data_IF_754580142518
#
_entry.id   IF_754580142518
#
_cell.length_a   1.000
_cell.length_b   1.000
_cell.length_c   1.000
_cell.angle_alpha   90.00
_cell.angle_beta   90.00
_cell.angle_gamma   90.00
#
_symmetry.space_group_name_H-M   'P 1'
#
loop_
_entity.id
_entity.type
_entity.pdbx_description
1 polymer ?
#
# COMPACT_ATOMS: atom_id res chain seq x y z
N UNK A 1 -39.87 11.30 40.90
CA UNK A 1 -40.07 11.63 39.30
C UNK A 1 -41.45 11.93 39.08
N UNK A 2 -41.60 12.99 38.78
CA UNK A 2 -43.18 13.24 38.01
C UNK A 2 -43.13 13.40 36.91
N UNK A 3 -44.62 12.69 36.19
CA UNK A 3 -44.49 12.54 34.88
C UNK A 3 -45.37 13.71 34.78
N UNK A 4 -45.19 14.57 33.52
CA UNK A 4 -45.74 15.62 32.78
C UNK A 4 -46.23 15.15 31.89
N UNK A 5 -47.88 15.17 31.35
CA UNK A 5 -48.35 14.77 30.71
C UNK A 5 -49.25 16.06 30.26
N UNK A 6 -48.70 16.97 28.47
CA UNK A 6 -48.90 17.89 27.92
C UNK A 6 -50.26 17.33 26.33
N UNK A 7 -51.62 17.96 26.63
CA UNK A 7 -52.16 17.80 25.46
C UNK A 7 -52.90 18.84 24.70
N UNK A 8 -53.58 19.07 23.71
CA UNK A 8 -54.57 19.78 23.17
C UNK A 8 -55.46 19.66 23.94
N UNK A 9 -55.74 18.53 24.53
CA UNK A 9 -56.96 18.38 24.71
C UNK A 9 -57.65 18.93 25.93
N UNK A 10 -58.74 19.42 26.60
CA UNK A 10 -59.62 19.60 27.66
C UNK A 10 -59.58 18.32 28.80
N UNK A 11 -59.18 18.60 29.96
CA UNK A 11 -59.04 17.63 30.95
C UNK A 11 -60.34 16.76 31.35
N UNK A 12 -61.78 16.80 30.77
CA UNK A 12 -62.34 15.79 30.97
C UNK A 12 -62.35 14.93 29.26
N UNK A 13 -61.82 15.11 28.45
CA UNK A 13 -61.21 14.76 27.17
C UNK A 13 -60.20 13.81 27.10
N UNK A 14 -59.05 14.18 27.70
CA UNK A 14 -58.20 13.55 28.37
C UNK A 14 -58.09 12.84 29.60
N UNK A 15 -58.64 12.77 30.29
CA UNK A 15 -59.21 11.60 31.08
C UNK A 15 -59.68 10.80 30.22
N UNK A 16 -60.61 11.00 29.97
CA UNK A 16 -61.55 9.48 29.21
C UNK A 16 -60.20 8.98 28.34
N UNK A 17 -59.65 9.39 27.73
CA UNK A 17 -58.60 8.59 26.55
C UNK A 17 -57.65 8.21 27.62
N UNK A 18 -57.09 8.78 28.09
CA UNK A 18 -55.89 8.03 29.24
C UNK A 18 -56.76 6.84 29.46
N UNK A 19 -57.96 6.68 29.83
CA UNK A 19 -58.67 5.01 30.69
C UNK A 19 -58.61 4.54 29.38
N UNK A 20 -58.56 4.96 28.29
CA UNK A 20 -58.83 3.78 27.10
C UNK A 20 -57.63 3.57 26.33
N UNK A 21 -56.61 4.83 26.87
CA UNK A 21 -55.04 3.99 26.25
C UNK A 21 -54.52 2.98 26.57
N UNK A 22 -54.39 2.07 25.41
CA UNK A 22 -53.22 0.86 26.37
C UNK A 22 -51.82 1.27 26.21
N UNK A 23 -51.31 0.91 27.65
CA UNK A 23 -49.72 1.43 27.00
C UNK A 23 -48.87 0.56 25.99
N UNK A 24 -48.38 1.24 25.01
CA UNK A 24 -47.43 0.83 23.94
C UNK A 24 -46.13 -0.72 24.10
N UNK A 25 -46.10 -0.97 25.72
CA UNK A 25 -45.27 -2.17 26.08
C UNK A 25 -45.98 -2.85 26.23
N UNK A 26 -47.50 -3.19 26.05
CA UNK A 26 -48.23 -4.08 25.68
C UNK A 26 -48.95 -4.99 24.84
N UNK A 27 -48.22 -3.80 23.82
CA UNK A 27 -48.77 -4.19 22.22
C UNK A 27 -47.25 -4.05 21.20
N UNK A 28 -45.84 -3.80 21.87
CA UNK A 28 -44.46 -3.54 21.28
C UNK A 28 -44.16 -4.93 21.61
N UNK A 29 -43.47 -5.32 20.56
CA UNK A 29 -42.40 -6.50 20.18
C UNK A 29 -41.15 -5.82 21.02
N UNK A 30 -40.75 -6.47 22.16
CA UNK A 30 -39.43 -6.51 23.30
C UNK A 30 -38.32 -7.33 22.89
N UNK A 31 -38.84 -8.89 22.47
CA UNK A 31 -37.94 -9.92 22.34
C UNK A 31 -37.35 -10.19 20.58
N UNK A 32 -36.77 -10.47 20.03
CA UNK A 32 -36.20 -10.92 19.00
C UNK A 32 -36.65 -9.90 17.89
N UNK A 33 -35.98 -8.67 18.05
CA UNK A 33 -36.42 -7.65 17.17
C UNK A 33 -34.89 -7.50 16.06
N UNK A 34 -35.67 -7.80 15.00
CA UNK A 34 -34.75 -8.02 13.88
C UNK A 34 -34.07 -6.86 13.47
N UNK A 35 -33.15 -6.13 13.69
CA UNK A 35 -32.17 -5.09 13.25
C UNK A 35 -30.93 -5.07 13.09
N UNK A 36 -30.36 -4.34 12.01
CA UNK A 36 -29.37 -4.24 11.37
C UNK A 36 -28.27 -2.85 11.78
N UNK A 37 -27.06 -3.11 11.77
CA UNK A 37 -26.05 -2.27 12.07
C UNK A 37 -25.61 -1.45 10.70
N UNK A 38 -24.92 -0.30 11.14
CA UNK A 38 -24.62 0.65 10.13
C UNK A 38 -23.69 0.22 9.25
N UNK A 39 -22.99 -1.15 9.66
CA UNK A 39 -21.84 -1.44 9.15
C UNK A 39 -22.45 -2.96 8.19
N UNK A 40 -23.67 -3.28 8.59
CA UNK A 40 -23.89 -4.43 7.95
C UNK A 40 -24.03 -4.31 6.30
N UNK A 41 -23.86 -5.33 6.05
CA UNK A 41 -23.63 -5.11 4.20
C UNK A 41 -25.01 -5.29 3.83
N UNK A 42 -25.01 -4.36 2.60
CA UNK A 42 -26.40 -4.87 2.12
C UNK A 42 -27.06 -6.02 1.60
N UNK A 43 -26.16 -6.74 1.28
CA UNK A 43 -26.55 -8.54 0.86
C UNK A 43 -27.07 -8.79 1.74
N UNK A 44 -26.28 -8.50 2.97
CA UNK A 44 -26.79 -9.51 4.16
C UNK A 44 -27.99 -9.34 4.78
N UNK A 45 -28.11 -7.86 4.97
CA UNK A 45 -29.40 -7.43 5.22
C UNK A 45 -30.62 -7.69 4.53
N UNK A 46 -30.08 -7.63 3.05
CA UNK A 46 -31.39 -8.24 1.73
C UNK A 46 -31.81 -9.61 1.88
N UNK A 47 -30.91 -10.46 2.26
CA UNK A 47 -31.20 -11.71 2.93
C UNK A 47 -31.97 -11.96 3.45
N UNK A 48 -31.91 -11.07 5.40
CA UNK A 48 -32.67 -11.25 6.35
C UNK A 48 -33.75 -10.94 5.47
N UNK A 49 -33.77 -9.42 5.14
CA UNK A 49 -35.36 -8.37 4.97
C UNK A 49 -36.46 -9.78 3.99
N UNK A 50 -35.27 -10.44 3.03
CA UNK A 50 -36.33 -11.99 2.39
C UNK A 50 -36.64 -13.01 2.98
N UNK A 51 -36.50 -13.46 4.12
CA UNK A 51 -36.68 -13.91 5.24
C UNK A 51 -37.95 -13.83 5.92
N UNK A 52 -38.33 -12.49 6.51
CA UNK A 52 -39.29 -11.66 6.86
C UNK A 52 -40.34 -11.04 6.75
N UNK A 53 -41.14 -10.54 7.18
CA UNK A 53 -42.10 -9.48 6.26
C UNK A 53 -42.88 -8.39 6.95
N UNK A 54 -41.70 -8.06 7.82
CA UNK A 54 -41.59 -6.13 8.18
C UNK A 54 -41.37 -5.19 7.53
N UNK A 55 -42.19 -4.23 7.49
CA UNK A 55 -42.33 -3.29 6.61
C UNK A 55 -40.95 -2.13 6.88
N UNK A 56 -40.48 -2.54 8.07
CA UNK A 56 -38.96 -1.19 8.03
C UNK A 56 -38.46 -1.89 9.39
N UNK A 57 -37.14 -1.71 9.62
CA UNK A 57 -36.06 -2.37 10.32
C UNK A 57 -35.31 -1.25 11.04
N UNK A 58 -35.34 -1.62 12.21
CA UNK A 58 -34.23 -0.19 13.12
C UNK A 58 -32.65 -0.81 12.44
N UNK A 59 -32.09 0.55 12.38
CA UNK A 59 -31.02 0.51 12.06
C UNK A 59 -30.14 0.82 13.33
N UNK A 60 -29.18 0.71 13.96
CA UNK A 60 -28.65 0.75 15.15
C UNK A 60 -26.79 0.90 15.13
N UNK A 61 -26.84 2.00 15.68
CA UNK A 61 -25.30 2.22 15.99
C UNK A 61 -24.51 1.51 17.02
N UNK A 62 -23.24 1.20 17.01
CA UNK A 62 -22.33 0.97 18.41
C UNK A 62 -22.64 0.39 19.60
N UNK A 63 -23.54 1.35 19.80
CA UNK A 63 -24.11 1.68 21.35
C UNK A 63 -25.56 1.25 21.45
N UNK A 64 -25.73 0.37 20.39
CA UNK A 64 -27.19 0.15 20.02
C UNK A 64 -28.71 0.89 20.88
N UNK A 65 -28.22 2.10 19.80
CA UNK A 65 -29.24 3.05 19.72
C UNK A 65 -29.69 3.27 18.42
N UNK A 66 -30.88 3.27 18.29
CA UNK A 66 -31.63 3.78 16.65
C UNK A 66 -30.83 4.82 15.93
N UNK A 67 -30.56 5.09 15.05
CA UNK A 67 -29.69 5.59 14.27
C UNK A 67 -30.59 5.93 13.01
N UNK A 68 -31.39 5.11 12.57
CA UNK A 68 -32.59 4.73 11.69
C UNK A 68 -33.72 3.73 11.15
N UNK A 69 -34.12 3.87 10.17
CA UNK A 69 -35.13 2.92 9.86
C UNK A 69 -34.66 2.45 7.89
N UNK A 70 -34.58 0.90 8.05
CA UNK A 70 -34.84 0.63 6.53
C UNK A 70 -35.65 -0.25 5.98
N UNK A 71 -36.02 0.35 5.07
CA UNK A 71 -37.09 -1.06 4.76
C UNK A 71 -36.85 -1.56 3.17
N UNK A 72 -37.82 -2.15 2.19
CA UNK A 72 -37.27 -2.71 1.29
C UNK A 72 -37.30 -2.08 -0.12
N UNK A 73 -38.05 -0.81 -0.04
CA UNK A 73 -37.95 0.11 -1.12
C UNK A 73 -36.05 0.80 -0.79
N UNK A 74 -35.86 0.71 0.09
CA UNK A 74 -34.04 1.71 0.49
C UNK A 74 -33.55 0.65 -0.70
N UNK A 75 -33.57 -1.27 -0.62
CA UNK A 75 -32.62 -2.17 -1.39
C UNK A 75 -33.04 -1.89 -2.46
N UNK A 76 -34.21 -1.57 -3.27
CA UNK A 76 -34.62 -1.32 -4.25
C UNK A 76 -33.74 0.28 -5.30
N UNK A 77 -34.09 1.38 -4.23
CA UNK A 77 -33.43 2.81 -4.80
C UNK A 77 -31.87 2.59 -4.39
N UNK A 78 -30.94 2.39 -5.20
CA UNK A 78 -29.72 2.06 -5.03
C UNK A 78 -29.35 3.90 -5.36
N UNK A 79 -28.97 4.34 -4.23
CA UNK A 79 -28.31 5.66 -4.16
C UNK A 79 -26.74 4.90 -3.72
N UNK A 80 -26.11 4.64 -4.73
CA UNK A 80 -24.93 4.31 -5.13
C UNK A 80 -24.00 5.16 -4.34
N UNK A 81 -22.87 4.46 -3.86
CA UNK A 81 -21.88 5.59 -3.26
C UNK A 81 -21.31 6.28 -3.92
N UNK A 82 -20.97 7.37 -3.55
CA UNK A 82 -20.24 8.09 -4.64
C UNK A 82 -18.53 8.32 -4.09
N UNK A 83 -17.77 8.12 -5.02
CA UNK A 83 -16.40 7.86 -4.98
C UNK A 83 -15.31 8.48 -6.22
N UNK A 84 -14.20 8.87 -5.18
CA UNK A 84 -13.10 9.66 -6.32
C UNK A 84 -12.02 8.56 -6.32
N UNK A 85 -11.33 8.30 -7.43
CA UNK A 85 -10.39 7.21 -7.63
C UNK A 85 -9.34 8.42 -7.47
N UNK A 86 -8.06 7.89 -6.79
CA UNK A 86 -6.80 8.60 -6.72
C UNK A 86 -5.72 7.42 -6.92
N UNK A 87 -5.07 7.57 -7.97
CA UNK A 87 -3.97 6.83 -7.87
C UNK A 87 -4.14 5.84 -8.90
N UNK A 88 -5.05 5.30 -9.52
CA UNK A 88 -5.26 4.30 -9.87
C UNK A 88 -6.65 4.32 -10.80
N UNK A 89 -7.01 3.71 -12.02
CA UNK A 89 -8.01 3.64 -12.73
C UNK A 89 -8.56 2.17 -12.69
N UNK A 90 -7.66 1.19 -12.88
CA UNK A 90 -8.00 -0.20 -13.22
C UNK A 90 -8.87 -1.01 -12.14
N UNK A 91 -10.05 -1.66 -12.27
CA UNK A 91 -10.69 -1.91 -10.95
C UNK A 91 -10.30 -2.91 -10.36
N UNK A 92 -9.39 -4.06 -10.88
CA UNK A 92 -8.58 -5.24 -10.59
C UNK A 92 -8.08 -4.66 -9.22
N UNK A 93 -7.60 -2.96 -9.49
CA UNK A 93 -6.42 -2.01 -8.16
C UNK A 93 -7.22 -1.91 -7.19
N UNK A 94 -8.81 -1.47 -7.48
CA UNK A 94 -9.74 -1.11 -6.21
C UNK A 94 -10.23 -1.52 -5.62
N UNK A 95 -11.07 -1.02 -4.75
CA UNK A 95 -11.86 -1.63 -3.42
C UNK A 95 -13.01 -2.76 -3.79
N UNK A 96 -13.02 -3.82 -3.59
CA UNK A 96 -14.42 -4.51 -3.65
C UNK A 96 -15.48 -3.78 -3.78
N UNK A 97 -16.47 -3.87 -4.84
CA UNK A 97 -17.70 -3.55 -4.56
C UNK A 97 -17.72 -1.81 -5.64
N UNK A 98 -16.70 -1.49 -6.29
CA UNK A 98 -16.55 -0.31 -6.98
C UNK A 98 -17.69 -0.70 -8.01
N UNK A 99 -17.98 -1.66 -8.32
CA UNK A 99 -19.45 -2.00 -9.78
C UNK A 99 -20.36 -1.54 -9.18
N UNK A 100 -21.05 -1.59 -7.65
CA UNK A 100 -21.86 -0.50 -7.20
C UNK A 100 -21.67 0.47 -6.59
N UNK A 101 -20.95 1.40 -6.66
CA UNK A 101 -20.50 2.65 -7.18
C UNK A 101 -20.86 3.55 -7.58
N UNK A 102 -20.74 4.87 -7.74
CA UNK A 102 -20.67 5.83 -8.65
C UNK A 102 -19.21 6.09 -8.77
N UNK A 103 -18.62 6.55 -9.65
CA UNK A 103 -17.56 7.05 -9.67
C UNK A 103 -17.29 8.54 -10.27
N UNK A 104 -17.36 9.70 -9.33
CA UNK A 104 -17.59 11.01 -9.62
C UNK A 104 -16.23 11.51 -10.42
N UNK A 105 -15.03 11.13 -9.90
CA UNK A 105 -13.82 12.22 -10.27
C UNK A 105 -12.47 10.65 -10.27
N UNK A 106 -11.92 10.99 -11.71
CA UNK A 106 -10.36 9.82 -11.62
C UNK A 106 -9.57 10.81 -11.94
N UNK A 107 -7.89 10.90 -10.79
CA UNK A 107 -6.93 12.02 -10.69
C UNK A 107 -5.74 10.87 -10.68
N UNK A 108 -5.09 10.33 -11.87
CA UNK A 108 -4.54 9.21 -11.71
C UNK A 108 -3.25 10.24 -12.77
N UNK A 109 -1.92 9.39 -12.61
CA UNK A 109 -0.50 9.23 -13.64
C UNK A 109 -0.66 8.34 -14.38
N UNK A 110 -1.32 7.34 -14.39
CA UNK A 110 -0.87 5.99 -14.33
C UNK A 110 -1.37 5.14 -16.33
N UNK A 111 -1.19 4.25 -16.72
CA UNK A 111 -1.84 4.14 -18.00
C UNK A 111 -3.81 4.52 -17.60
N UNK A 112 -4.37 4.33 -18.64
CA UNK A 112 -5.66 4.03 -18.58
C UNK A 112 -5.56 2.72 -18.96
N UNK A 113 -6.44 1.97 -18.61
CA UNK A 113 -6.93 0.73 -18.37
C UNK A 113 -7.98 -0.09 -17.80
N UNK A 114 -9.01 -0.59 -18.55
CA UNK A 114 -10.41 -1.63 -17.70
C UNK A 114 -11.12 -0.55 -16.91
N UNK A 115 -11.32 0.87 -17.29
CA UNK A 115 -12.33 1.47 -16.45
C UNK A 115 -13.77 1.64 -17.17
N UNK A 116 -14.69 1.67 -16.66
CA UNK A 116 -15.87 2.34 -17.42
C UNK A 116 -16.87 2.84 -16.48
N UNK A 117 -17.68 3.64 -16.54
CA UNK A 117 -18.20 4.94 -16.12
C UNK A 117 -19.65 4.59 -16.67
N UNK A 118 -20.87 4.96 -15.79
CA UNK A 118 -21.96 4.91 -16.91
C UNK A 118 -22.67 6.33 -17.02
N UNK A 119 -21.61 7.00 -16.48
CA UNK A 119 -21.69 8.76 -16.43
C UNK A 119 -20.65 9.84 -16.86
N UNK A 120 -20.61 10.77 -18.01
CA UNK A 120 -19.42 12.28 -17.70
C UNK A 120 -19.05 11.98 -16.33
N UNK A 121 -17.88 11.65 -16.11
CA UNK A 121 -16.83 12.32 -15.06
C UNK A 121 -16.05 13.49 -15.17
N UNK A 122 -15.31 14.09 -14.18
CA UNK A 122 -14.27 14.30 -14.63
C UNK A 122 -13.03 13.62 -14.43
N UNK A 123 -12.04 13.28 -15.31
CA UNK A 123 -10.92 12.58 -15.40
C UNK A 123 -9.71 13.70 -15.63
N UNK A 124 -8.90 13.48 -14.94
CA UNK A 124 -7.80 14.16 -14.70
C UNK A 124 -6.40 13.23 -15.03
N UNK A 125 -5.95 12.54 -16.15
CA UNK A 125 -4.78 11.95 -16.08
C UNK A 125 -3.52 13.15 -16.58
N UNK A 126 -2.52 13.13 -16.14
CA UNK A 126 -1.56 13.74 -16.66
C UNK A 126 0.01 12.54 -16.59
N UNK A 127 1.17 12.85 -17.22
CA UNK A 127 2.21 11.69 -17.17
C UNK A 127 3.03 12.52 -16.51
N UNK A 128 2.92 12.06 -15.07
CA UNK A 128 3.89 13.22 -14.20
C UNK A 128 4.44 12.09 -13.63
N UNK A 129 5.52 12.04 -12.21
CA UNK A 129 5.64 11.13 -11.64
C UNK A 129 4.88 11.03 -10.61
N UNK A 130 4.26 11.52 -9.69
CA UNK A 130 3.03 11.31 -8.64
C UNK A 130 1.69 11.41 -9.01
N UNK A 131 0.68 11.35 -8.82
CA UNK A 131 -0.73 11.83 -8.18
C UNK A 131 -0.65 12.94 -7.79
N UNK A 132 -0.24 13.10 -6.55
CA UNK A 132 -0.01 14.05 -5.76
C UNK A 132 0.47 15.42 -6.51
N UNK A 133 1.22 15.40 -7.77
CA UNK A 133 1.52 16.59 -8.07
C UNK A 133 0.79 17.36 -8.72
N UNK A 134 -0.44 15.96 -9.27
CA UNK A 134 -1.45 16.77 -9.90
C UNK A 134 -2.50 17.16 -8.72
N UNK A 135 -2.85 16.52 -8.01
CA UNK A 135 -3.80 16.74 -6.58
C UNK A 135 -3.24 18.08 -6.05
N UNK A 136 -1.91 18.93 -6.14
CA UNK A 136 -1.06 19.95 -5.53
C UNK A 136 -1.55 20.88 -6.87
N UNK A 137 -1.74 20.69 -8.01
CA UNK A 137 -1.76 21.29 -8.76
C UNK A 137 -3.09 21.78 -9.24
N UNK A 138 -4.26 20.58 -8.92
CA UNK A 138 -6.15 21.56 -8.39
C UNK A 138 -6.19 22.32 -7.46
N UNK A 139 -5.17 22.01 -6.52
CA UNK A 139 -5.41 22.73 -5.12
C UNK A 139 -4.80 24.28 -5.20
N UNK A 140 -3.45 24.73 -6.41
CA UNK A 140 -3.45 25.95 -6.56
C UNK A 140 -3.79 26.88 -7.91
N UNK A 141 -4.80 25.86 -8.45
CA UNK A 141 -5.47 26.24 -9.42
C UNK A 141 -6.54 26.94 -9.11
N UNK A 142 -7.64 26.83 -7.84
CA UNK A 142 -8.52 26.54 -7.13
C UNK A 142 -8.03 27.43 -6.36
N UNK A 143 -6.87 28.61 -6.07
CA UNK A 143 -6.83 29.16 -5.61
C UNK A 143 -6.38 28.43 -3.96
N UNK A 144 -6.22 27.60 -3.41
CA UNK A 144 -6.41 26.80 -2.23
C UNK A 144 -4.78 26.70 -1.61
N UNK A 145 -4.46 27.02 -0.94
CA UNK A 145 -2.86 26.55 -0.30
C UNK A 145 -3.14 25.24 0.70
N UNK A 146 -2.28 24.95 1.19
CA UNK A 146 -2.58 23.19 1.77
C UNK A 146 -1.80 23.45 2.32
N UNK A 147 -2.42 22.92 4.13
CA UNK A 147 -1.79 23.11 5.25
C UNK A 147 -0.83 22.76 5.32
N UNK A 148 0.30 23.34 6.60
CA UNK A 148 1.72 22.76 6.42
C UNK A 148 1.76 21.00 6.57
N UNK A 149 0.71 20.49 6.70
CA UNK A 149 0.66 18.91 7.29
C UNK A 149 0.21 17.85 5.66
N UNK A 150 -0.64 19.09 4.86
CA UNK A 150 -1.08 18.46 3.82
C UNK A 150 0.34 18.37 2.74
N UNK A 151 0.99 19.87 3.08
CA UNK A 151 1.84 19.81 2.05
C UNK A 151 3.18 18.99 1.74
N UNK A 152 3.28 18.84 3.75
CA UNK A 152 4.15 17.38 3.86
C UNK A 152 3.92 16.29 3.31
N UNK A 153 2.93 15.54 3.20
CA UNK A 153 1.99 14.49 2.66
C UNK A 153 2.28 14.45 1.22
N UNK A 154 1.73 15.85 0.50
CA UNK A 154 1.99 15.76 -0.77
C UNK A 154 3.46 15.40 -1.22
N UNK A 155 3.94 16.30 -0.73
CA UNK A 155 5.62 16.12 -1.03
C UNK A 155 6.37 14.96 -0.70
N UNK A 156 6.26 13.85 0.77
CA UNK A 156 6.50 12.50 0.61
C UNK A 156 5.93 11.76 -0.79
N UNK A 157 4.44 12.12 -0.51
CA UNK A 157 4.28 11.24 -1.75
C UNK A 157 5.01 11.34 -3.10
N UNK A 158 5.44 12.58 -3.70
CA UNK A 158 5.64 12.67 -4.89
C UNK A 158 7.58 12.02 -4.64
N UNK A 159 8.39 12.44 -3.47
CA UNK A 159 9.38 12.10 -2.93
C UNK A 159 9.44 10.68 -3.33
N UNK A 160 8.48 9.33 -2.85
CA UNK A 160 8.35 8.55 -2.73
C UNK A 160 8.01 7.59 -3.95
N UNK A 161 6.61 8.30 -5.23
CA UNK A 161 6.97 7.48 -6.69
C UNK A 161 8.05 8.56 -7.33
N UNK A 162 8.81 9.37 -7.38
CA UNK A 162 10.37 9.66 -8.25
C UNK A 162 11.07 8.87 -7.52
N UNK A 163 11.30 8.44 -6.28
CA UNK A 163 12.53 7.99 -6.04
C UNK A 163 13.52 9.47 -5.63
N UNK A 164 13.06 10.14 -4.91
CA UNK A 164 13.64 11.84 -4.82
C UNK A 164 14.15 12.51 -6.36
N UNK A 165 12.97 12.33 -7.20
CA UNK A 165 13.31 12.92 -8.72
C UNK A 165 14.48 11.60 -9.30
N UNK A 166 14.50 11.00 -8.93
CA UNK A 166 15.86 10.04 -9.72
C UNK A 166 14.59 8.85 -10.46
N UNK A 167 13.63 8.18 -10.55
CA UNK A 167 13.01 7.84 -11.40
C UNK A 167 12.99 8.36 -12.40
N UNK A 168 13.08 7.54 -13.91
CA UNK A 168 12.73 7.88 -14.92
C UNK A 168 11.18 8.45 -15.27
N UNK A 169 10.35 8.11 -14.33
CA UNK A 169 8.72 9.38 -14.30
C UNK A 169 8.65 10.24 -13.83
N UNK A 170 10.13 10.93 -13.02
CA UNK A 170 10.17 12.28 -12.85
C UNK A 170 10.11 13.17 -14.04
N UNK A 171 8.86 14.24 -13.89
CA UNK A 171 9.50 15.16 -14.63
C UNK A 171 9.97 16.80 -14.03
N UNK A 172 9.94 17.80 -14.35
CA UNK A 172 9.82 18.80 -14.27
C UNK A 172 8.87 19.47 -13.53
N UNK A 173 7.74 18.84 -13.98
CA UNK A 173 6.41 19.62 -12.93
C UNK A 173 6.69 19.06 -11.29
N UNK A 174 6.82 17.81 -11.30
CA UNK A 174 7.22 17.15 -10.30
C UNK A 174 8.13 17.62 -9.28
N UNK A 175 9.41 18.02 -10.46
CA UNK A 175 10.23 19.34 -8.80
C UNK A 175 9.72 20.35 -8.63
N UNK A 176 9.11 20.84 -9.36
CA UNK A 176 8.51 22.82 -9.15
C UNK A 176 7.94 22.48 -8.18
N UNK A 177 6.72 21.73 -8.04
CA UNK A 177 5.98 21.42 -7.07
C UNK A 177 6.12 20.75 -5.96
N UNK A 178 7.23 20.09 -5.97
CA UNK A 178 7.62 19.31 -4.89
C UNK A 178 8.88 20.12 -3.83
N UNK A 179 8.92 21.58 -4.32
CA UNK A 179 10.10 22.44 -3.95
C UNK A 179 9.14 23.24 -3.52
N UNK A 180 7.66 23.53 -4.10
CA UNK A 180 7.04 24.27 -3.55
C UNK A 180 6.29 24.03 -2.35
N UNK A 181 5.98 22.95 -1.97
CA UNK A 181 5.21 22.06 -1.00
C UNK A 181 6.84 21.66 0.04
N UNK A 182 7.48 21.53 0.00
CA UNK A 182 8.60 21.95 0.82
C UNK A 182 9.05 23.05 1.55
N UNK A 183 8.42 24.28 0.64
CA UNK A 183 8.77 25.63 1.43
C UNK A 183 7.49 25.78 2.24
N UNK A 184 6.49 24.63 1.84
CA UNK A 184 4.71 25.68 2.27
C UNK A 184 5.00 24.27 3.66
N UNK A 185 5.79 23.52 3.69
CA UNK A 185 5.86 22.34 4.81
C UNK A 185 6.89 22.88 5.81
N UNK A 186 7.80 23.77 5.54
CA UNK A 186 9.16 23.87 6.18
C UNK A 186 9.68 22.45 6.38
N UNK A 187 10.57 21.82 4.81
CA UNK A 187 10.91 20.39 4.74
C UNK A 187 12.24 21.03 4.39
N UNK A 188 13.67 20.21 4.77
CA UNK A 188 14.50 20.03 4.19
C UNK A 188 14.12 18.96 3.11
N UNK A 189 14.31 18.42 1.75
CA UNK A 189 13.77 17.48 0.89
C UNK A 189 15.01 16.26 0.91
N UNK A 190 15.97 16.45 0.89
CA UNK A 190 17.37 15.87 1.15
C UNK A 190 16.93 14.68 2.63
N UNK A 191 16.83 15.45 3.84
CA UNK A 191 17.14 15.57 5.16
C UNK A 191 15.90 14.48 4.83
N UNK A 192 14.39 14.77 4.59
CA UNK A 192 13.12 14.45 4.52
C UNK A 192 13.38 13.06 3.74
N UNK A 193 13.42 12.96 2.98
CA UNK A 193 13.66 12.24 1.47
C UNK A 193 14.50 10.76 2.53
N UNK A 194 15.92 11.02 2.91
CA UNK A 194 16.59 9.90 3.33
C UNK A 194 15.91 9.13 5.04
N UNK A 195 15.31 10.07 5.54
CA UNK A 195 14.30 9.87 7.10
C UNK A 195 12.86 8.79 6.77
N UNK A 196 12.84 9.07 5.28
CA UNK A 196 11.22 8.42 4.59
C UNK A 196 11.48 7.08 4.30
N UNK A 197 12.83 7.50 3.43
CA UNK A 197 13.24 5.86 2.74
C UNK A 197 13.37 4.71 3.70
N UNK A 198 14.38 5.69 4.78
CA UNK A 198 14.93 5.21 5.82
C UNK A 198 13.72 3.90 6.43
N UNK A 199 13.25 4.53 7.25
CA UNK A 199 11.79 4.19 7.47
C UNK A 199 11.09 2.63 6.93
N UNK A 200 10.93 3.34 5.30
CA UNK A 200 10.20 2.58 4.42
C UNK A 200 10.93 1.69 3.83
N UNK A 201 12.59 0.85 3.69
CA UNK A 201 12.83 0.16 3.19
C UNK A 201 13.75 -0.70 4.98
N UNK A 202 13.15 0.12 6.04
CA UNK A 202 13.84 -0.72 7.67
C UNK A 202 13.29 -2.32 7.36
N UNK A 203 14.24 -3.00 7.65
CA UNK A 203 14.75 -4.62 7.30
C UNK A 203 14.15 -5.06 9.13
N UNK A 204 14.11 -4.07 9.84
CA UNK A 204 13.93 -4.23 11.15
C UNK A 204 11.89 -5.10 11.75
N UNK A 205 12.87 -6.48 11.86
CA UNK A 205 11.80 -7.60 12.18
C UNK A 205 11.81 -8.63 10.71
N UNK A 206 12.25 -8.51 10.20
CA UNK A 206 12.18 -9.21 8.95
C UNK A 206 13.84 -10.47 9.41
N UNK A 207 13.56 -11.94 9.49
CA UNK A 207 14.53 -12.54 9.52
C UNK A 207 15.41 -13.16 8.55
N UNK A 208 16.58 -13.01 9.04
CA UNK A 208 17.58 -13.47 7.65
C UNK A 208 17.27 -14.37 7.07
N UNK A 209 16.66 -15.01 7.11
CA UNK A 209 15.85 -16.39 6.09
C UNK A 209 15.00 -15.30 5.08
N UNK A 210 14.01 -14.68 5.29
CA UNK A 210 12.56 -13.81 4.70
C UNK A 210 13.63 -13.20 3.93
N UNK A 211 14.89 -12.34 4.30
CA UNK A 211 15.48 -11.66 3.26
C UNK A 211 16.32 -12.00 2.22
N UNK A 212 16.81 -13.41 3.02
CA UNK A 212 17.41 -14.57 1.49
C UNK A 212 16.41 -14.54 0.66
N UNK A 213 15.06 -15.47 1.04
CA UNK A 213 14.22 -15.96 0.12
C UNK A 213 13.27 -14.56 -0.67
N UNK A 214 13.78 -13.39 -0.53
CA UNK A 214 12.52 -12.11 -1.07
C UNK A 214 12.86 -12.38 -2.57
N UNK A 215 13.90 -12.15 -3.10
CA UNK A 215 14.04 -12.02 -4.06
C UNK A 215 14.97 -12.99 -4.90
N UNK A 216 15.19 -14.24 -4.40
CA UNK A 216 16.27 -15.40 -4.71
C UNK A 216 15.90 -15.83 -5.95
N UNK A 217 16.82 -15.94 -6.47
CA UNK A 217 16.70 -16.86 -8.34
C UNK A 217 18.28 -17.56 -8.46
N UNK A 218 17.94 -18.60 -8.90
CA UNK A 218 18.50 -19.88 -9.19
C UNK A 218 19.15 -19.54 -10.19
N UNK A 219 20.86 -19.74 -10.84
CA UNK A 219 21.43 -19.56 -12.49
C UNK A 219 21.54 -21.30 -12.30
N UNK A 220 21.84 -21.34 -13.44
CA UNK A 220 22.65 -23.03 -14.22
C UNK A 220 23.48 -22.16 -15.19
N UNK A 221 25.26 -22.51 -14.98
CA UNK A 221 25.56 -22.04 -15.85
C UNK A 221 26.66 -23.26 -15.92
N UNK A 222 26.79 -23.39 -17.27
CA UNK A 222 27.56 -24.81 -17.60
C UNK A 222 27.41 -25.86 -16.65
N UNK A 223 26.33 -26.25 -15.94
CA UNK A 223 25.98 -27.59 -15.04
C UNK A 223 26.64 -26.50 -13.36
N UNK A 224 27.06 -25.87 -13.36
CA UNK A 224 27.28 -24.90 -12.34
C UNK A 224 26.30 -23.79 -11.66
N UNK A 225 25.83 -24.19 -10.53
CA UNK A 225 24.69 -23.97 -9.79
C UNK A 225 24.93 -22.24 -9.10
N UNK A 226 24.55 -21.69 -9.65
CA UNK A 226 24.51 -20.03 -8.24
C UNK A 226 23.34 -19.26 -8.23
N UNK A 227 23.47 -19.73 -6.92
CA UNK A 227 21.81 -19.15 -6.10
C UNK A 227 22.62 -16.98 -6.16
N UNK A 228 21.40 -16.51 -6.70
CA UNK A 228 21.71 -14.96 -6.53
C UNK A 228 20.38 -14.11 -5.47
N UNK A 229 20.50 -14.10 -4.36
CA UNK A 229 19.54 -12.88 -3.56
C UNK A 229 19.43 -11.28 -3.65
N UNK A 230 18.16 -10.86 -3.86
CA UNK A 230 18.50 -8.74 -4.18
C UNK A 230 17.87 -8.45 -3.18
N UNK A 231 18.35 -7.52 -1.87
CA UNK A 231 17.63 -7.17 -0.98
C UNK A 231 17.59 -5.45 -0.91
N UNK A 232 16.80 -4.48 -1.44
CA UNK A 232 16.73 -3.21 -1.47
C UNK A 232 16.59 -2.89 -0.31
N UNK A 233 17.74 -1.90 0.00
CA UNK A 233 17.74 -1.16 1.34
C UNK A 233 18.58 0.12 1.49
N UNK A 234 17.88 1.16 1.73
CA UNK A 234 18.66 2.49 2.09
C UNK A 234 18.96 2.56 3.22
N UNK A 235 19.02 1.09 4.28
CA UNK A 235 20.05 1.54 5.85
C UNK A 235 21.03 0.14 5.60
N UNK A 236 22.10 0.41 4.79
CA UNK A 236 22.84 -0.69 4.97
C UNK A 236 23.21 -0.78 6.34
N UNK A 237 23.71 -0.02 7.41
CA UNK A 237 24.07 0.36 8.65
C UNK A 237 23.31 -0.58 9.70
N UNK A 238 22.06 -1.28 9.36
CA UNK A 238 21.13 -1.58 10.07
C UNK A 238 20.99 -3.33 9.73
N UNK A 239 21.60 -3.38 8.71
CA UNK A 239 22.29 -4.77 8.31
C UNK A 239 23.35 -5.50 8.87
N UNK A 240 24.40 -4.37 9.15
CA UNK A 240 25.71 -4.74 9.31
C UNK A 240 25.38 -5.99 10.75
N UNK A 241 25.15 -5.74 11.47
CA UNK A 241 24.75 -6.62 12.84
C UNK A 241 24.58 -7.94 12.73
N UNK A 242 23.54 -7.99 11.20
CA UNK A 242 22.78 -9.40 10.54
C UNK A 242 23.43 -9.96 9.82
N UNK A 243 24.84 -9.61 9.30
CA UNK A 243 25.72 -10.20 7.86
C UNK A 243 26.34 -11.09 8.60
N UNK A 244 26.65 -11.93 9.53
CA UNK A 244 27.20 -12.57 10.09
C UNK A 244 26.52 -13.94 10.03
N UNK A 245 25.06 -13.50 10.85
CA UNK A 245 24.20 -14.34 10.45
C UNK A 245 23.33 -15.15 8.89
N UNK A 246 23.81 -13.70 8.09
CA UNK A 246 22.85 -13.81 6.86
C UNK A 246 24.20 -14.90 6.44
N UNK A 247 25.53 -14.65 6.53
CA UNK A 247 26.52 -15.24 5.90
C UNK A 247 26.32 -16.94 6.45
N UNK A 248 26.53 -17.36 7.24
CA UNK A 248 25.45 -18.67 8.37
C UNK A 248 24.69 -19.24 7.47
N UNK A 249 23.93 -18.41 7.27
CA UNK A 249 22.29 -18.78 6.46
C UNK A 249 23.06 -19.55 4.85
N UNK A 250 24.18 -18.41 4.12
CA UNK A 250 24.29 -18.44 2.86
C UNK A 250 24.87 -19.91 2.46
N UNK A 251 25.85 -20.11 3.56
CA UNK A 251 27.11 -21.01 3.99
C UNK A 251 25.71 -22.68 3.77
N UNK A 252 25.30 -22.75 5.02
CA UNK A 252 24.22 -23.55 5.22
C UNK A 252 23.43 -24.09 3.74
N UNK A 253 22.68 -22.80 2.69
CA UNK A 253 21.93 -23.43 1.75
C UNK A 253 22.56 -23.63 0.72
N UNK A 254 23.99 -22.75 0.35
CA UNK A 254 24.61 -23.57 -0.40
C UNK A 254 25.51 -25.22 -0.15
N UNK A 255 25.40 -25.47 0.76
CA UNK A 255 25.54 -26.74 0.93
C UNK A 255 24.36 -27.90 0.72
N UNK A 256 23.76 -27.32 1.32
CA UNK A 256 21.81 -28.53 1.40
C UNK A 256 21.77 -28.26 -0.22
N UNK A 257 21.96 -27.13 -1.17
CA UNK A 257 21.25 -27.37 -2.34
C UNK A 257 22.52 -27.26 -3.81
N UNK A 258 23.88 -27.56 -2.97
CA UNK A 258 24.83 -27.66 -3.95
C UNK A 258 25.32 -26.63 -4.89
N UNK A 259 25.62 -25.18 -4.54
CA UNK A 259 25.41 -24.15 -4.86
C UNK A 259 26.96 -23.58 -5.15
N UNK A 260 27.47 -23.92 -6.22
CA UNK A 260 28.98 -23.44 -5.91
C UNK A 260 29.34 -22.02 -5.97
N UNK A 261 28.56 -21.00 -5.58
CA UNK A 261 28.59 -19.67 -5.49
C UNK A 261 26.97 -19.18 -4.87
N UNK A 262 27.21 -18.66 -3.55
CA UNK A 262 25.86 -18.05 -3.37
C UNK A 262 26.24 -15.99 -3.00
N UNK A 263 25.24 -15.48 -3.90
CA UNK A 263 25.81 -14.29 -3.73
C UNK A 263 24.13 -13.36 -2.86
N UNK A 264 24.36 -12.35 -2.13
CA UNK A 264 23.40 -11.76 -1.40
C UNK A 264 23.89 -9.84 -1.89
N UNK A 265 22.87 -9.71 -3.01
CA UNK A 265 23.35 -8.09 -2.91
C UNK A 265 22.22 -7.68 -2.14
N UNK A 266 22.98 -6.44 -1.10
CA UNK A 266 22.63 -5.11 -0.32
C UNK A 266 22.14 -4.11 -1.18
N UNK A 267 21.39 -3.54 -1.85
CA UNK A 267 21.11 -2.86 -3.23
C UNK A 267 20.72 -1.43 -1.97
N UNK A 268 21.78 -0.65 -2.44
CA UNK A 268 21.17 0.85 -2.32
C UNK A 268 21.07 1.85 -2.99
N UNK A 269 19.66 1.63 -3.49
CA UNK A 269 18.82 2.61 -4.71
C UNK A 269 19.35 3.98 -4.99
N UNK A 270 19.63 4.70 -4.00
CA UNK A 270 19.42 5.94 -3.94
C UNK A 270 21.24 6.56 -4.16
N UNK A 271 22.25 5.85 -3.54
CA UNK A 271 23.51 5.46 -3.84
C UNK A 271 24.15 4.95 -5.04
N UNK A 272 23.26 4.04 -6.15
CA UNK A 272 23.07 3.31 -7.03
C UNK A 272 24.62 2.51 -7.32
N UNK A 273 24.35 1.80 -5.81
CA UNK A 273 25.55 0.48 -5.25
C UNK A 273 24.68 -0.38 -4.50
N UNK A 274 25.93 -1.87 -4.43
CA UNK A 274 25.44 -2.61 -3.71
C UNK A 274 26.66 -2.86 -2.89
N UNK A 275 26.17 -3.57 -1.55
CA UNK A 275 27.19 -4.29 -0.87
C UNK A 275 26.69 -5.46 -1.23
N UNK A 276 28.10 -5.95 -1.86
CA UNK A 276 27.35 -7.41 -2.08
C UNK A 276 28.47 -8.35 -1.02
N UNK A 277 27.60 -9.96 -0.37
CA UNK A 277 27.81 -10.57 0.30
C UNK A 277 27.78 -11.97 -0.74
N UNK A 278 29.21 -12.66 -0.34
CA UNK A 278 29.52 -14.16 -1.16
C UNK A 278 29.95 -14.95 -0.72
N UNK A 279 29.63 -16.04 -0.69
CA UNK A 279 29.71 -17.45 -0.19
C UNK A 279 29.85 -18.67 -1.17
N UNK A 280 31.45 -19.41 -0.92
CA UNK A 280 31.03 -20.72 -2.18
C UNK A 280 32.47 -20.68 -2.29
N UNK A 281 32.96 -21.60 -2.42
CA UNK A 281 34.19 -22.10 -3.01
C UNK A 281 35.35 -20.84 -3.97
N UNK A 282 34.01 -20.44 -4.82
CA UNK A 282 34.94 -19.17 -5.72
C UNK A 282 34.68 -17.55 -5.42
N UNK A 283 34.17 -17.32 -4.14
CA UNK A 283 34.11 -16.56 -3.74
C UNK A 283 35.32 -15.68 -3.86
N UNK A 284 36.52 -15.71 -4.03
CA UNK A 284 37.62 -14.65 -4.32
C UNK A 284 37.65 -14.26 -5.71
N UNK A 285 37.15 -15.37 -6.89
CA UNK A 285 36.81 -15.28 -8.32
C UNK A 285 36.03 -14.37 -8.43
N UNK A 286 35.35 -14.59 -7.51
CA UNK A 286 33.69 -13.22 -8.23
C UNK A 286 33.90 -11.96 -7.52
N UNK A 287 34.51 -12.13 -6.77
CA UNK A 287 34.89 -10.52 -6.07
C UNK A 287 36.08 -9.57 -7.46
N UNK A 288 36.73 -10.60 -7.74
CA UNK A 288 37.93 -10.08 -9.23
C UNK A 288 36.89 -9.98 -10.01
N UNK A 289 36.39 -10.39 -10.60
CA UNK A 289 35.73 -10.47 -11.65
C UNK A 289 34.67 -8.69 -12.07
N UNK A 290 34.30 -7.99 -10.25
CA UNK A 290 34.44 -6.85 -10.24
C UNK A 290 35.32 -6.02 -10.13
N UNK A 291 36.67 -6.43 -10.03
CA UNK A 291 37.55 -5.30 -10.20
C UNK A 291 37.95 -5.30 -8.37
N UNK A 292 37.38 -5.90 -7.63
CA UNK A 292 36.99 -5.85 -6.04
C UNK A 292 38.07 -7.13 -5.35
N UNK A 293 38.36 -6.78 -4.13
CA UNK A 293 38.95 -7.63 -3.46
C UNK A 293 37.22 -8.21 -2.13
N UNK A 294 37.74 -9.17 -1.34
CA UNK A 294 36.82 -10.05 -1.10
C UNK A 294 37.17 -9.30 0.36
N UNK A 295 36.25 -8.52 1.55
CA UNK A 295 36.67 -8.63 2.72
C UNK A 295 35.67 -9.17 3.95
N UNK A 296 35.87 -10.10 4.58
CA UNK A 296 34.64 -10.83 5.39
C UNK A 296 33.57 -11.18 4.58
N UNK A 297 34.10 -11.67 3.18
CA UNK A 297 32.45 -12.44 2.49
C UNK A 297 32.00 -11.16 2.24
N UNK A 298 32.18 -9.95 1.98
CA UNK A 298 31.78 -8.38 1.55
C UNK A 298 32.72 -7.76 0.39
N UNK A 299 31.90 -7.40 -0.50
CA UNK A 299 32.51 -6.21 -1.40
C UNK A 299 31.52 -5.25 -1.77
N UNK A 300 32.15 -3.72 -1.43
CA UNK A 300 31.21 -2.33 -2.35
C UNK A 300 31.43 -2.50 -3.57
N UNK A 301 30.43 -2.62 -4.33
CA UNK A 301 29.90 -2.48 -5.92
C UNK A 301 29.45 -1.08 -6.55
N UNK A 302 30.30 -0.18 -6.22
CA UNK A 302 29.28 1.24 -6.96
C UNK A 302 29.02 1.27 -8.16
N UNK A 303 27.74 1.68 -8.75
CA UNK A 303 26.81 1.38 -9.88
C UNK A 303 25.95 0.31 -10.12
N UNK A 304 26.43 -0.80 -9.17
CA UNK A 304 25.56 -2.26 -8.99
C UNK A 304 24.43 -2.04 -8.95
N UNK A 305 23.54 -2.21 -9.63
CA UNK A 305 21.76 -1.87 -8.85
C UNK A 305 20.73 -3.27 -9.79
N UNK A 306 21.62 -3.66 -10.83
CA UNK A 306 20.78 -4.97 -11.63
C UNK A 306 21.38 -6.06 -11.97
N UNK A 307 20.90 -7.55 -10.86
CA UNK A 307 21.12 -8.85 -10.58
C UNK A 307 21.66 -9.06 -12.18
N UNK A 308 20.31 -8.68 -13.28
CA UNK A 308 20.18 -9.39 -14.59
C UNK A 308 21.69 -8.79 -15.79
N UNK A 309 21.71 -7.34 -15.44
CA UNK A 309 22.16 -6.68 -16.15
C UNK A 309 24.25 -6.64 -15.82
N UNK A 310 23.97 -6.31 -14.42
CA UNK A 310 25.51 -6.29 -13.84
C UNK A 310 26.16 -7.51 -13.33
N UNK A 311 25.33 -8.12 -12.55
CA UNK A 311 26.24 -9.41 -11.91
C UNK A 311 25.61 -10.71 -12.51
N UNK A 312 24.75 -11.18 -13.35
CA UNK A 312 24.68 -12.37 -14.17
C UNK A 312 26.36 -12.43 -15.20
N UNK A 313 26.48 -11.33 -16.06
CA UNK A 313 27.14 -11.45 -17.09
C UNK A 313 28.59 -11.35 -16.58
N UNK A 314 29.14 -10.51 -15.97
CA UNK A 314 30.25 -11.21 -15.25
C UNK A 314 30.68 -12.35 -14.48
N UNK A 315 29.56 -12.65 -13.81
CA UNK A 315 29.48 -14.27 -13.23
C UNK A 315 29.73 -15.19 -14.09
N UNK A 316 28.88 -15.34 -15.25
CA UNK A 316 28.79 -16.15 -16.66
C UNK A 316 30.19 -16.18 -17.12
N UNK A 317 31.15 -15.47 -17.69
CA UNK A 317 32.03 -15.26 -18.17
C UNK A 317 33.41 -15.65 -17.05
N UNK A 318 32.75 -15.79 -15.85
CA UNK A 318 33.73 -16.23 -14.95
C UNK A 318 34.02 -17.81 -14.97
N UNK A 319 32.86 -18.53 -14.68
CA UNK A 319 32.29 -19.52 -14.71
C UNK A 319 32.60 -20.50 -16.17
N UNK A 320 32.63 -19.94 -17.43
CA UNK A 320 32.89 -19.88 -18.37
C UNK A 320 34.29 -20.47 -18.60
N UNK A 321 35.37 -19.28 -18.11
CA UNK A 321 36.46 -19.25 -17.93
C UNK A 321 37.24 -20.49 -17.42
N UNK A 322 36.71 -20.45 -16.05
CA UNK A 322 37.00 -22.08 -14.89
C UNK A 322 37.14 -23.15 -16.00
N UNK A 323 36.26 -23.29 -16.68
CA UNK A 323 35.67 -24.72 -16.95
C UNK A 323 36.52 -24.64 -18.33
N UNK A 324 37.10 -23.56 -19.17
CA UNK A 324 37.90 -23.51 -20.44
C UNK A 324 39.95 -24.14 -19.73
N UNK A 325 40.16 -23.48 -18.89
CA UNK A 325 41.36 -24.08 -18.00
C UNK A 325 41.38 -25.32 -17.57
N UNK A 326 40.05 -25.79 -17.22
CA UNK A 326 39.92 -27.36 -16.75
C UNK A 326 40.36 -28.47 -17.68
N UNK A 327 39.29 -28.22 -18.82
CA UNK A 327 39.46 -29.34 -20.02
C UNK A 327 40.90 -28.80 -20.62
#
# INVERSE_FOLDING_TARGET
KVTIVSTPHDTFTASRLITQSVPVREVMTSENIVKFSLDDLVENVREHMSQTRYRSYPVVDHNNRVAGLISRYHLISSTKKKVILVDHNERSQSVDGLEDCEILEIIDHHRIGDVFTGNPIYFRNEPVGSTSTIVASIMFENGRRPSKKIAGALAAAIISDTLLLKSPTSTNTDRIMLERLARIANLNIEEFAYVMFKAGTSLAGSTPQQLLDRDFKLFTINEVKVGISQVNTMDLDSIKDLKPDLISIMENKLKEEGYSVFMLMLTDIFNEASEILVVGPHKEEVAEAFGKKLVNNSFYAEGVVSRKKQVVPPITNLITKVKELQD
#
